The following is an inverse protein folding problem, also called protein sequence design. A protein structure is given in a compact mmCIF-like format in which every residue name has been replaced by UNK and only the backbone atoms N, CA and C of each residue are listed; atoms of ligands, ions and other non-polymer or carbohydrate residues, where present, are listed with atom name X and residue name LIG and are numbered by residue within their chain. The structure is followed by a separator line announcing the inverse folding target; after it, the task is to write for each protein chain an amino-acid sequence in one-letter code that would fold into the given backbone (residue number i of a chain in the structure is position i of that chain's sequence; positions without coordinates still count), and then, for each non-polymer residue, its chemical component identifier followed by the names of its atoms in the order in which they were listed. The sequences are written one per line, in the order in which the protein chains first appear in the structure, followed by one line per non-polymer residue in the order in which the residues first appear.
data_IF_541623834767
#
_entry.id   IF_541623834767
#
_cell.length_a   1.000
_cell.length_b   1.000
_cell.length_c   1.000
_cell.angle_alpha   90.00
_cell.angle_beta   90.00
_cell.angle_gamma   90.00
#
_symmetry.space_group_name_H-M   'P 1'
#
loop_
_entity.id
_entity.type
_entity.pdbx_description
1 polymer ?
#
# COMPACT_ATOMS: atom_id res chain seq x y z
N UNK A 1 1.86 12.25 28.10
CA UNK A 1 1.65 10.91 27.68
C UNK A 1 1.78 10.23 26.53
N UNK A 2 2.64 9.56 26.13
CA UNK A 2 2.76 8.85 24.70
C UNK A 2 1.31 7.70 24.57
N UNK A 3 0.45 8.05 24.35
CA UNK A 3 0.00 6.81 24.19
C UNK A 3 1.02 5.59 23.01
N UNK A 4 0.73 4.36 23.42
CA UNK A 4 1.20 3.32 23.31
C UNK A 4 0.66 2.70 21.66
N UNK A 5 1.90 3.14 20.96
CA UNK A 5 1.14 2.77 19.26
C UNK A 5 0.69 0.68 19.43
N UNK A 6 -0.64 0.58 19.86
CA UNK A 6 -0.79 -0.53 19.68
C UNK A 6 -0.53 -0.84 18.02
N UNK A 7 -0.25 -2.16 17.88
CA UNK A 7 0.28 -2.56 16.37
C UNK A 7 -1.06 -2.77 16.02
N UNK A 8 -2.11 -1.64 15.44
CA UNK A 8 -2.84 -2.32 14.44
C UNK A 8 -2.47 -2.92 13.64
N UNK A 9 -3.27 -4.57 13.32
CA UNK A 9 -2.16 -5.50 12.47
C UNK A 9 -2.49 -4.45 10.98
N UNK A 10 -1.58 -4.65 10.33
CA UNK A 10 -1.63 -4.24 9.39
C UNK A 10 -2.48 -4.20 8.19
N UNK A 11 -3.18 -3.59 7.99
CA UNK A 11 -4.92 -3.47 7.09
C UNK A 11 -4.50 -4.11 5.54
N UNK A 12 -4.50 -5.60 5.04
CA UNK A 12 -4.49 -6.01 4.10
C UNK A 12 -5.53 -5.52 3.00
N UNK A 13 -5.02 -5.46 2.17
CA UNK A 13 -5.47 -4.74 0.81
C UNK A 13 -6.25 -5.47 0.09
N UNK A 14 -7.64 -5.75 0.26
CA UNK A 14 -8.54 -6.59 -0.06
C UNK A 14 -8.46 -6.26 -1.81
N UNK A 15 -8.22 -5.09 -2.23
CA UNK A 15 -8.44 -4.81 -4.09
C UNK A 15 -7.39 -5.36 -4.58
N UNK A 16 -5.99 -5.53 -4.29
CA UNK A 16 -5.01 -5.71 -4.57
C UNK A 16 -4.68 -7.17 -4.05
N UNK A 17 -5.60 -8.34 -3.51
CA UNK A 17 -5.77 -9.64 -3.31
C UNK A 17 -5.61 -10.29 -4.77
N UNK A 18 -4.36 -11.05 -4.42
CA UNK A 18 -4.91 -12.45 -5.54
C UNK A 18 -5.25 -13.61 -4.81
N UNK A 19 -6.90 -13.39 -5.32
CA UNK A 19 -7.77 -14.66 -4.84
C UNK A 19 -7.83 -16.10 -5.06
N UNK A 20 -7.11 -16.10 -6.44
CA UNK A 20 -7.07 -17.74 -6.91
C UNK A 20 -5.86 -18.43 -6.74
N UNK A 21 -5.27 -17.48 -5.88
CA UNK A 21 -3.56 -17.69 -4.99
C UNK A 21 -3.57 -18.07 -3.71
N UNK A 22 -5.00 -17.21 -3.33
CA UNK A 22 -5.13 -17.61 -1.78
C UNK A 22 -5.89 -18.90 -1.66
N UNK A 23 -7.04 -19.06 -2.71
CA UNK A 23 -7.55 -20.35 -2.58
C UNK A 23 -6.93 -21.59 -2.58
N UNK A 24 -6.57 -21.49 -3.93
CA UNK A 24 -5.05 -22.56 -3.45
C UNK A 24 -4.31 -22.71 -2.53
N UNK A 25 -3.28 -21.98 -2.09
CA UNK A 25 -2.78 -21.81 -0.60
C UNK A 25 -3.48 -22.07 0.46
N UNK A 26 -4.35 -22.01 0.73
CA UNK A 26 -5.67 -21.94 1.96
C UNK A 26 -5.72 -23.50 1.80
N UNK A 27 -6.26 -24.03 0.87
CA UNK A 27 -6.27 -25.69 0.61
C UNK A 27 -5.06 -26.47 0.81
N UNK A 28 -4.14 -25.91 0.65
CA UNK A 28 -2.68 -27.37 1.03
C UNK A 28 -2.54 -26.67 1.87
N UNK A 29 -2.38 -25.76 2.66
CA UNK A 29 -2.02 -25.25 4.07
C UNK A 29 -3.51 -25.93 5.27
N UNK A 30 -4.81 -25.73 4.84
CA UNK A 30 -5.50 -26.65 5.66
C UNK A 30 -5.41 -28.14 5.23
N UNK A 31 -5.38 -29.07 4.23
CA UNK A 31 -4.89 -30.60 3.60
C UNK A 31 -4.28 -31.30 4.88
N UNK A 32 -3.32 -30.12 5.49
CA UNK A 32 -2.25 -30.73 6.49
C UNK A 32 -2.75 -30.83 8.24
N UNK A 33 -3.76 -30.39 8.18
CA UNK A 33 -4.28 -30.03 9.61
C UNK A 33 -5.34 -31.47 10.13
N UNK A 34 -4.75 -32.04 11.50
CA UNK A 34 -5.03 -33.21 11.77
C UNK A 34 -6.71 -32.86 12.83
N UNK A 35 -7.48 -32.82 12.65
CA UNK A 35 -8.89 -32.86 13.08
C UNK A 35 -8.50 -33.91 13.82
N UNK A 36 -8.37 -35.42 13.90
CA UNK A 36 -9.24 -36.29 14.52
C UNK A 36 -8.13 -36.45 15.37
N UNK A 37 -7.21 -35.24 16.92
CA UNK A 37 -6.93 -35.29 17.38
C UNK A 37 -7.68 -35.00 18.58
N UNK A 38 -8.02 -35.59 19.90
CA UNK A 38 -9.15 -34.76 20.52
C UNK A 38 -8.82 -33.27 21.34
N UNK A 39 -7.67 -32.62 20.64
CA UNK A 39 -7.36 -31.06 20.45
C UNK A 39 -7.75 -29.91 19.91
N UNK A 40 -9.09 -29.75 20.01
CA UNK A 40 -10.08 -28.90 19.50
C UNK A 40 -9.65 -27.70 19.02
N UNK A 41 -8.99 -27.00 20.35
CA UNK A 41 -8.47 -25.80 20.20
C UNK A 41 -6.44 -25.91 19.75
N UNK A 42 -6.16 -26.86 19.56
CA UNK A 42 -4.70 -26.78 18.71
C UNK A 42 -5.10 -27.23 17.29
N UNK A 43 -6.57 -27.53 16.78
CA UNK A 43 -7.03 -27.97 15.85
C UNK A 43 -7.49 -26.19 15.02
N UNK A 44 -8.00 -25.50 16.47
CA UNK A 44 -8.70 -24.34 15.78
C UNK A 44 -7.48 -23.18 15.47
N UNK A 45 -6.32 -23.45 16.33
CA UNK A 45 -5.29 -22.39 16.58
C UNK A 45 -4.12 -22.95 14.90
N UNK A 46 -3.87 -24.05 14.34
CA UNK A 46 -3.75 -24.54 13.43
C UNK A 46 -4.35 -23.95 12.22
N UNK A 47 -5.22 -24.21 12.19
CA UNK A 47 -6.22 -23.72 10.78
C UNK A 47 -6.51 -21.93 11.06
N UNK A 48 -6.41 -21.16 12.13
CA UNK A 48 -6.62 -19.86 12.09
C UNK A 48 -4.94 -19.35 11.41
N UNK A 49 -3.77 -20.20 12.24
CA UNK A 49 -2.33 -19.96 11.93
C UNK A 49 -2.55 -20.43 10.01
N UNK A 50 -2.90 -21.38 9.60
CA UNK A 50 -3.00 -21.40 8.18
C UNK A 50 -3.34 -20.90 7.21
N UNK A 51 -4.70 -20.11 7.27
CA UNK A 51 -5.33 -19.12 6.89
C UNK A 51 -4.67 -17.60 6.95
N UNK A 52 -4.09 -17.10 8.11
CA UNK A 52 -3.79 -15.79 8.14
C UNK A 52 -2.01 -15.78 7.25
N UNK A 53 -1.45 -17.02 7.46
CA UNK A 53 -0.26 -17.76 6.28
C UNK A 53 -0.82 -17.57 4.95
N UNK A 54 -1.52 -17.80 4.41
CA UNK A 54 -2.18 -17.85 2.80
C UNK A 54 -2.31 -16.42 2.67
N UNK A 55 -3.48 -15.77 3.43
CA UNK A 55 -3.86 -14.10 3.60
C UNK A 55 -2.45 -13.29 3.32
N UNK A 56 -1.39 -13.42 3.95
CA UNK A 56 -0.28 -12.91 4.46
C UNK A 56 0.88 -12.68 2.77
N UNK A 57 0.52 -14.50 2.77
CA UNK A 57 1.60 -14.69 1.06
C UNK A 57 0.61 -14.29 0.01
N UNK A 58 -0.51 -13.69 -0.37
CA UNK A 58 -1.21 -13.10 -0.94
C UNK A 58 -2.21 -12.44 -1.37
N UNK A 59 -2.32 -11.70 0.02
CA UNK A 59 -2.40 -10.13 -0.32
C UNK A 59 -2.06 -8.94 0.61
N UNK A 60 -1.64 -8.21 -0.47
CA UNK A 60 -0.27 -7.45 -0.30
C UNK A 60 -1.17 -6.61 1.03
N UNK A 61 0.20 -5.87 1.88
CA UNK A 61 -0.17 -5.36 2.93
C UNK A 61 0.08 -3.59 2.70
N UNK A 62 -0.94 -2.99 2.99
CA UNK A 62 -0.47 -1.29 2.54
C UNK A 62 -2.23 -1.13 2.20
N UNK A 63 -2.47 -0.24 3.91
CA UNK A 63 -3.11 0.82 3.73
C UNK A 63 -2.21 2.48 3.47
N UNK A 64 -2.53 3.25 2.65
CA UNK A 64 -2.24 4.37 2.93
C UNK A 64 -2.49 4.64 3.63
N UNK A 65 -1.76 5.24 5.18
CA UNK A 65 -1.69 5.54 6.33
C UNK A 65 -2.68 7.01 5.96
N UNK A 66 -2.39 7.82 5.50
CA UNK A 66 -3.11 9.23 4.53
C UNK A 66 -3.36 8.61 3.28
N UNK A 67 -4.81 7.91 3.26
CA UNK A 67 -5.27 8.29 1.92
C UNK A 67 -5.49 9.12 0.69
N UNK A 68 -4.69 9.66 -0.19
CA UNK A 68 -4.95 10.83 -0.62
C UNK A 68 -5.74 10.36 -1.92
N UNK A 69 -7.04 11.01 -2.50
CA UNK A 69 -7.58 10.19 -3.40
C UNK A 69 -7.22 10.38 -4.85
N UNK A 70 -6.38 11.39 -5.00
CA UNK A 70 -5.96 11.83 -6.07
C UNK A 70 -4.52 11.42 -6.69
N UNK A 71 -4.03 10.34 -5.62
CA UNK A 71 -2.77 10.01 -5.75
C UNK A 71 -2.48 8.91 -6.55
N UNK A 72 -2.27 8.82 -7.83
CA UNK A 72 -1.52 7.71 -8.00
C UNK A 72 -0.39 7.38 -8.30
N UNK A 73 -0.05 5.44 -8.94
CA UNK A 73 1.28 5.05 -9.14
C UNK A 73 2.29 6.05 -10.04
N UNK A 74 1.78 7.02 -10.86
CA UNK A 74 2.71 7.95 -11.13
C UNK A 74 2.97 9.30 -10.81
N UNK A 75 1.70 9.64 -9.56
CA UNK A 75 2.32 10.51 -8.69
C UNK A 75 3.02 10.47 -7.65
N UNK A 76 3.34 8.89 -7.50
CA UNK A 76 4.50 8.10 -6.68
C UNK A 76 5.66 8.73 -7.38
N UNK A 77 5.66 8.09 -8.57
CA UNK A 77 6.90 7.85 -9.47
C UNK A 77 7.61 9.85 -9.63
N UNK A 78 6.74 10.21 -9.59
CA UNK A 78 7.22 11.52 -10.17
C UNK A 78 7.58 12.40 -8.40
N UNK A 79 7.11 11.61 -7.29
CA UNK A 79 7.60 12.14 -5.78
C UNK A 79 9.06 11.36 -5.56
N UNK A 80 9.29 10.09 -6.02
CA UNK A 80 10.51 9.47 -5.65
C UNK A 80 11.29 10.03 -6.84
N UNK A 81 11.16 10.55 -8.45
CA UNK A 81 12.41 11.23 -8.80
C UNK A 81 12.37 12.73 -7.59
N UNK A 82 11.69 13.31 -7.71
CA UNK A 82 12.33 14.82 -6.43
C UNK A 82 12.78 14.14 -5.58
N UNK A 83 12.56 13.42 -4.89
CA UNK A 83 13.08 12.72 -3.37
C UNK A 83 14.74 12.19 -4.39
N UNK A 84 14.75 11.84 -4.73
CA UNK A 84 16.43 11.29 -5.49
C UNK A 84 17.20 12.35 -5.78
N UNK A 85 16.58 13.58 -6.41
CA UNK A 85 17.02 14.65 -6.75
C UNK A 85 17.72 15.48 -5.88
N UNK A 86 16.52 15.74 -4.78
CA UNK A 86 16.70 16.29 -3.46
C UNK A 86 18.52 15.19 -2.99
N UNK A 87 18.05 14.31 -2.65
CA UNK A 87 19.23 13.38 -2.17
C UNK A 87 20.98 13.61 -3.12
N UNK A 88 21.02 13.99 -4.43
CA UNK A 88 21.42 13.93 -4.96
C UNK A 88 22.24 15.43 -4.92
N UNK A 89 21.43 16.82 -4.98
CA UNK A 89 21.32 18.23 -4.24
C UNK A 89 22.79 18.04 -2.83
N UNK A 90 22.07 17.59 -2.08
CA UNK A 90 22.29 16.92 -0.73
C UNK A 90 23.85 16.58 -0.06
N UNK A 91 24.16 15.52 -1.48
CA UNK A 91 25.66 15.22 -1.53
C UNK A 91 26.39 15.90 -2.34
N UNK A 92 25.86 15.83 -3.96
CA UNK A 92 26.70 17.32 -4.65
C UNK A 92 26.08 18.59 -4.82
N UNK A 93 26.34 19.45 -3.63
CA UNK A 93 25.65 20.93 -4.21
C UNK A 93 26.45 21.39 -5.50
N UNK A 94 25.84 21.20 -6.62
CA UNK A 94 25.83 22.07 -8.04
C UNK A 94 24.58 22.71 -8.11
N UNK A 95 25.00 23.79 -9.25
CA UNK A 95 24.15 24.65 -9.73
C UNK A 95 23.14 23.49 -10.67
N UNK A 96 23.68 22.64 -11.29
CA UNK A 96 22.62 21.65 -12.40
C UNK A 96 22.13 20.81 -11.47
N UNK A 97 22.45 20.64 -10.58
CA UNK A 97 21.81 19.28 -9.55
C UNK A 97 20.53 20.26 -8.78
N UNK A 98 21.00 21.67 -8.93
CA UNK A 98 19.77 22.59 -8.49
C UNK A 98 18.90 22.55 -9.01
N UNK A 99 19.11 23.05 -10.38
CA UNK A 99 18.31 23.54 -11.64
C UNK A 99 17.66 22.18 -12.09
N UNK A 100 18.06 20.89 -11.98
CA UNK A 100 17.17 19.61 -12.00
C UNK A 100 16.76 19.43 -11.14
N UNK A 101 16.57 19.53 -9.94
CA UNK A 101 15.89 19.88 -8.74
C UNK A 101 14.60 20.51 -8.76
N UNK A 102 14.80 21.71 -8.93
CA UNK A 102 13.42 22.67 -9.61
C UNK A 102 12.59 22.24 -10.24
N UNK A 103 13.31 21.45 -11.52
CA UNK A 103 12.59 21.10 -12.88
C UNK A 103 11.90 20.09 -12.69
N UNK A 104 12.31 19.29 -12.23
CA UNK A 104 11.32 17.64 -11.27
C UNK A 104 10.13 18.33 -10.15
N UNK A 105 10.36 19.22 -9.35
CA UNK A 105 9.77 20.09 -8.50
C UNK A 105 8.78 20.57 -8.95
N UNK A 106 8.91 21.41 -10.34
CA UNK A 106 8.18 21.93 -10.81
C UNK A 106 6.90 20.90 -11.86
N UNK A 107 7.70 20.08 -12.23
CA UNK A 107 6.71 18.97 -12.40
C UNK A 107 5.64 17.84 -12.01
N UNK A 108 6.23 17.79 -10.80
CA UNK A 108 5.86 17.16 -9.36
C UNK A 108 4.49 17.97 -8.93
N UNK A 109 4.82 18.80 -9.11
CA UNK A 109 3.94 20.39 -8.50
C UNK A 109 2.29 20.42 -9.65
N UNK A 110 3.39 20.71 -10.75
CA UNK A 110 2.02 20.50 -11.84
C UNK A 110 1.24 19.56 -12.25
N UNK A 111 1.51 18.31 -12.34
CA UNK A 111 1.05 17.01 -12.39
C UNK A 111 0.25 16.61 -10.92
N UNK A 112 0.56 17.16 -9.60
CA UNK A 112 -0.41 17.14 -8.09
C UNK A 112 -1.62 17.80 -8.52
N UNK A 113 -1.29 19.16 -8.97
CA UNK A 113 -2.53 19.81 -9.05
C UNK A 113 -3.47 19.49 -10.24
N UNK A 114 -3.29 19.09 -11.68
CA UNK A 114 -3.57 18.50 -12.04
C UNK A 114 -4.60 17.03 -11.63
N UNK A 115 -4.68 16.15 -11.07
CA UNK A 115 -4.61 15.54 -9.92
C UNK A 115 -5.73 15.70 -9.36
N UNK A 116 -5.47 16.56 -8.65
CA UNK A 116 -6.41 17.14 -7.79
C UNK A 116 -7.91 17.30 -8.42
N UNK A 117 -7.53 18.78 -9.52
CA UNK A 117 -8.83 19.24 -10.11
C UNK A 117 -9.11 18.22 -10.89
N UNK A 118 -8.64 17.27 -11.62
CA UNK A 118 -9.57 16.39 -11.97
C UNK A 118 -10.14 15.19 -11.27
N UNK A 119 -9.99 14.85 -9.97
CA UNK A 119 -10.88 14.35 -8.94
C UNK A 119 -11.79 14.75 -8.22
N UNK A 120 -11.66 16.02 -8.42
CA UNK A 120 -12.91 17.06 -7.87
C UNK A 120 -13.90 16.85 -8.76
N UNK A 121 -13.41 17.08 -10.27
CA UNK A 121 -14.69 17.17 -11.26
C UNK A 121 -14.90 15.55 -11.50
N UNK A 122 -14.22 14.61 -11.18
CA UNK A 122 -14.95 13.43 -11.49
C UNK A 122 -15.98 13.18 -10.38
N UNK A 123 -15.67 13.58 -8.93
CA UNK A 123 -16.10 13.16 -7.71
C UNK A 123 -17.44 14.24 -7.41
N UNK A 124 -17.62 15.76 -8.33
CA UNK A 124 -18.84 16.25 -8.48
C UNK A 124 -20.06 16.07 -9.86
N UNK A 125 -19.23 15.57 -10.88
CA UNK A 125 -19.94 15.09 -11.66
C UNK A 125 -20.95 13.79 -11.31
N UNK A 126 -20.28 12.68 -10.10
CA UNK A 126 -20.82 12.03 -10.00
C UNK A 126 -22.14 12.24 -8.99
N UNK A 127 -22.36 13.50 -8.33
CA UNK A 127 -23.21 13.90 -7.35
C UNK A 127 -24.11 14.81 -8.33
N UNK A 128 -25.26 13.89 -8.57
CA UNK A 128 -26.53 14.59 -9.18
C UNK A 128 -27.30 15.39 -8.59
N UNK A 129 -26.67 16.59 -8.62
CA UNK A 129 -27.09 17.91 -8.14
C UNK A 129 -27.89 18.36 -8.91
#
# INVERSE_FOLDING_TARGET
MKRSLTCIPPRLNYKKANWSKFASRSDILTTRININTRQIDKANKALTKAILSAAHECISRGSRRNYIPYWSEELQALHEEVTEARENVEKEPSVDNNIRLKAKTARFRRESNTAVRNSWHKETAQLNL
#
